data_IF_900479280061
#
_entry.id   IF_900479280061
#
_cell.length_a   1.000
_cell.length_b   1.000
_cell.length_c   1.000
_cell.angle_alpha   90.00
_cell.angle_beta   90.00
_cell.angle_gamma   90.00
#
_symmetry.space_group_name_H-M   'P 1'
#
loop_
_entity.id
_entity.type
_entity.pdbx_description
1 polymer ?
#
# COMPACT_ATOMS: atom_id res chain seq x y z
N UNK A 1 31.68 1.49 -23.36
CA UNK A 1 31.14 1.70 -22.12
C UNK A 1 30.92 0.26 -21.36
N UNK A 2 30.95 0.72 -20.30
CA UNK A 2 30.49 -0.59 -19.22
C UNK A 2 29.27 -1.07 -19.84
N UNK A 3 29.12 -2.35 -19.83
CA UNK A 3 27.60 -3.49 -19.59
C UNK A 3 27.23 -3.78 -18.83
N UNK A 4 25.96 -3.49 -17.78
CA UNK A 4 25.13 -4.45 -16.65
C UNK A 4 24.42 -5.15 -17.67
N UNK A 5 24.58 -6.85 -17.34
CA UNK A 5 23.71 -8.09 -17.68
C UNK A 5 22.84 -7.77 -16.59
N UNK A 6 21.82 -8.00 -17.08
CA UNK A 6 20.21 -8.53 -16.22
C UNK A 6 20.03 -9.72 -16.66
N UNK A 7 19.55 -10.41 -15.36
CA UNK A 7 18.85 -11.49 -15.60
C UNK A 7 17.01 -11.27 -15.27
N UNK A 8 16.26 -11.03 -16.21
CA UNK A 8 14.97 -10.87 -15.74
C UNK A 8 14.41 -12.48 -15.53
N UNK A 9 13.66 -12.47 -14.10
CA UNK A 9 13.05 -13.86 -14.15
C UNK A 9 11.14 -13.57 -13.50
N UNK A 10 10.50 -13.51 -14.72
CA UNK A 10 9.14 -13.38 -14.78
C UNK A 10 9.08 -12.57 -16.22
N UNK A 11 7.95 -13.22 -16.70
CA UNK A 11 7.62 -11.84 -18.14
C UNK A 11 6.55 -11.90 -18.60
N UNK A 12 5.73 -11.65 -17.54
CA UNK A 12 4.26 -11.67 -17.51
C UNK A 12 3.88 -10.16 -17.60
N UNK A 13 3.09 -9.39 -17.06
CA UNK A 13 2.64 -7.97 -17.13
C UNK A 13 3.70 -7.21 -16.88
N UNK A 14 4.54 -6.89 -15.81
CA UNK A 14 5.76 -6.46 -15.15
C UNK A 14 6.49 -6.23 -16.38
N UNK A 15 7.10 -8.05 -16.26
CA UNK A 15 8.31 -8.33 -17.16
C UNK A 15 8.49 -7.91 -18.56
N UNK A 16 7.60 -8.09 -19.25
CA UNK A 16 7.30 -7.46 -20.43
C UNK A 16 7.48 -6.13 -20.67
N UNK A 17 6.71 -5.39 -19.96
CA UNK A 17 6.86 -4.17 -19.66
C UNK A 17 8.41 -3.80 -19.50
N UNK A 18 9.01 -4.27 -18.92
CA UNK A 18 10.88 -4.03 -18.37
C UNK A 18 11.88 -4.41 -20.01
N UNK A 19 11.38 -5.25 -20.50
CA UNK A 19 11.48 -5.62 -21.90
C UNK A 19 11.16 -4.11 -22.60
N UNK A 20 10.35 -3.95 -22.80
CA UNK A 20 9.68 -3.10 -23.63
C UNK A 20 10.74 -1.43 -23.35
N UNK A 21 10.38 -1.42 -22.25
CA UNK A 21 11.14 -0.22 -22.01
C UNK A 21 12.76 -0.11 -21.77
N UNK A 22 13.28 -1.47 -21.74
CA UNK A 22 14.60 -0.99 -21.42
C UNK A 22 15.25 -1.05 -23.26
N UNK A 23 14.26 -1.62 -23.92
CA UNK A 23 14.46 -1.80 -25.44
C UNK A 23 14.30 -0.70 -25.99
N UNK A 24 12.83 0.33 -26.11
CA UNK A 24 12.54 1.42 -26.47
C UNK A 24 13.30 2.66 -25.88
N UNK A 25 13.51 3.10 -24.71
CA UNK A 25 14.33 3.64 -23.97
C UNK A 25 15.77 3.81 -23.61
N UNK A 26 16.49 2.56 -24.42
CA UNK A 26 17.90 2.17 -24.69
C UNK A 26 19.49 3.62 -24.47
N UNK A 27 19.37 4.51 -25.50
CA UNK A 27 19.28 5.24 -25.15
C UNK A 27 19.54 6.04 -24.25
N UNK A 28 18.49 6.88 -23.62
CA UNK A 28 18.25 7.95 -22.95
C UNK A 28 18.47 6.71 -21.98
N UNK A 29 17.93 5.68 -21.57
CA UNK A 29 18.73 4.86 -20.47
C UNK A 29 20.48 4.87 -20.05
N UNK A 30 20.51 4.67 -21.07
CA UNK A 30 22.07 4.45 -20.91
C UNK A 30 22.81 6.03 -20.50
N UNK A 31 22.33 7.20 -21.41
CA UNK A 31 22.94 8.41 -20.84
C UNK A 31 22.60 9.09 -19.46
N UNK A 32 21.59 8.54 -19.01
CA UNK A 32 21.23 8.70 -17.95
C UNK A 32 21.79 7.53 -16.80
N UNK A 33 22.61 6.30 -17.16
CA UNK A 33 23.12 5.35 -16.27
C UNK A 33 24.40 5.70 -16.26
N UNK A 34 24.68 6.04 -17.29
CA UNK A 34 26.54 6.17 -17.61
C UNK A 34 26.67 4.88 -18.02
N UNK A 35 26.31 3.80 -18.25
CA UNK A 35 26.50 2.31 -18.85
C UNK A 35 25.25 2.37 -19.86
N UNK A 36 25.39 0.84 -20.30
CA UNK A 36 24.60 0.21 -21.41
C UNK A 36 23.86 -0.84 -19.70
N UNK A 37 22.67 -0.75 -19.93
CA UNK A 37 22.12 -2.08 -19.46
C UNK A 37 21.02 -2.99 -20.65
N UNK A 38 21.54 -3.98 -20.28
CA UNK A 38 21.09 -4.96 -21.16
C UNK A 38 20.43 -6.47 -20.46
N UNK A 39 19.70 -6.81 -20.93
CA UNK A 39 19.17 -8.36 -20.85
C UNK A 39 19.83 -9.58 -21.32
N UNK A 40 20.59 -10.20 -20.16
CA UNK A 40 21.36 -11.00 -20.80
C UNK A 40 20.82 -12.71 -20.21
N UNK A 41 19.55 -12.64 -20.07
CA UNK A 41 19.01 -14.04 -19.46
C UNK A 41 17.50 -13.38 -19.31
N UNK A 42 16.54 -14.65 -20.09
CA UNK A 42 15.04 -14.33 -19.14
C UNK A 42 14.80 -16.06 -18.87
N UNK A 43 14.38 -15.94 -17.62
CA UNK A 43 13.87 -16.77 -17.08
C UNK A 43 12.38 -16.63 -16.87
N UNK A 44 11.25 -17.58 -17.41
CA UNK A 44 10.13 -18.18 -17.48
C UNK A 44 9.28 -19.50 -17.14
N UNK A 45 8.23 -19.98 -17.06
CA UNK A 45 7.70 -21.21 -17.02
C UNK A 45 7.69 -21.95 -17.98
N UNK A 46 7.22 -21.01 -19.21
CA UNK A 46 7.05 -22.05 -20.99
C UNK A 46 8.37 -20.46 -21.82
N UNK A 47 9.43 -21.10 -22.12
CA UNK A 47 10.39 -19.96 -23.05
C UNK A 47 9.52 -19.75 -24.12
N UNK A 48 8.66 -21.00 -24.92
CA UNK A 48 8.95 -20.46 -26.33
C UNK A 48 7.69 -19.58 -26.41
N UNK A 49 6.59 -19.39 -25.29
CA UNK A 49 5.40 -18.56 -25.40
C UNK A 49 6.08 -17.23 -25.32
N UNK A 50 7.13 -16.86 -25.03
CA UNK A 50 8.35 -15.63 -24.95
C UNK A 50 9.09 -15.23 -26.13
N UNK A 51 9.63 -16.62 -27.09
CA UNK A 51 10.83 -16.50 -27.73
C UNK A 51 10.49 -15.54 -29.02
N UNK A 52 9.45 -15.43 -29.47
CA UNK A 52 8.80 -14.05 -30.50
C UNK A 52 9.35 -12.55 -30.04
N UNK A 53 8.83 -12.56 -28.34
CA UNK A 53 9.05 -10.78 -28.11
C UNK A 53 10.32 -11.00 -27.92
N UNK A 54 11.01 -12.10 -27.30
CA UNK A 54 12.24 -11.64 -26.78
C UNK A 54 13.77 -11.80 -27.75
N UNK A 55 13.15 -12.42 -28.40
CA UNK A 55 13.94 -12.66 -30.02
C UNK A 55 14.88 -13.97 -30.03
N UNK A 56 16.04 -14.07 -30.97
CA UNK A 56 16.84 -15.23 -30.91
C UNK A 56 18.37 -15.23 -29.73
N UNK A 57 18.21 -14.29 -29.80
CA UNK A 57 19.51 -13.50 -28.96
C UNK A 57 19.82 -13.51 -27.99
N UNK A 58 18.90 -14.00 -26.68
CA UNK A 58 18.60 -13.80 -25.43
C UNK A 58 18.43 -15.10 -24.65
N UNK A 59 19.26 -15.61 -24.22
CA UNK A 59 19.11 -17.12 -23.52
C UNK A 59 18.09 -16.75 -23.26
N UNK A 60 16.68 -18.42 -23.23
CA UNK A 60 16.07 -18.65 -22.34
C UNK A 60 16.41 -19.55 -21.83
N UNK A 61 15.24 -19.70 -20.47
CA UNK A 61 15.46 -20.62 -19.19
C UNK A 61 14.08 -21.16 -18.76
N UNK A 62 13.77 -22.18 -18.17
CA UNK A 62 12.43 -22.59 -17.32
C UNK A 62 13.02 -22.75 -15.57
N UNK A 63 14.83 -22.87 -15.70
CA UNK A 63 14.94 -22.84 -14.35
C UNK A 63 15.52 -21.56 -13.83
N UNK A 64 15.11 -20.91 -12.68
CA UNK A 64 15.45 -19.91 -12.31
C UNK A 64 16.88 -19.73 -11.54
N UNK A 65 17.44 -20.51 -11.07
CA UNK A 65 18.84 -21.09 -10.83
C UNK A 65 19.88 -20.70 -11.97
N UNK A 66 18.78 -20.55 -13.18
CA UNK A 66 20.07 -20.25 -14.13
C UNK A 66 20.61 -18.92 -14.13
N UNK A 67 19.76 -17.52 -14.02
CA UNK A 67 19.99 -16.63 -13.70
C UNK A 67 21.36 -16.86 -12.38
N UNK A 68 21.33 -16.87 -11.53
CA UNK A 68 21.94 -17.08 -9.67
C UNK A 68 23.37 -17.42 -10.54
N UNK A 69 23.41 -18.64 -11.22
CA UNK A 69 24.23 -19.52 -11.63
C UNK A 69 25.20 -18.85 -12.78
N UNK A 70 24.69 -17.98 -13.58
CA UNK A 70 25.01 -17.48 -14.55
C UNK A 70 26.48 -16.05 -13.95
N UNK A 71 27.58 -16.38 -14.38
CA UNK A 71 28.58 -15.48 -13.89
C UNK A 71 28.46 -14.08 -14.83
N UNK A 72 27.58 -14.33 -15.74
CA UNK A 72 27.89 -12.94 -16.88
C UNK A 72 26.69 -11.91 -16.67
N UNK A 73 25.65 -12.44 -15.57
CA UNK A 73 24.56 -11.50 -14.91
C UNK A 73 25.14 -10.50 -13.57
N UNK A 74 24.90 -9.71 -13.89
CA UNK A 74 25.25 -8.35 -12.58
C UNK A 74 23.93 -8.44 -11.57
N UNK A 75 22.77 -8.30 -12.19
CA UNK A 75 21.54 -7.88 -11.70
C UNK A 75 20.76 -9.22 -11.73
N UNK A 76 19.89 -9.05 -11.06
CA UNK A 76 18.58 -10.67 -10.75
C UNK A 76 17.33 -9.31 -10.68
N UNK A 77 16.46 -9.20 -11.85
CA UNK A 77 15.10 -8.49 -11.73
C UNK A 77 14.04 -9.32 -11.47
N UNK A 78 13.63 -9.09 -10.24
CA UNK A 78 12.15 -10.74 -9.48
C UNK A 78 11.18 -10.17 -9.52
N UNK A 79 10.19 -10.46 -10.69
CA UNK A 79 9.07 -9.95 -11.23
C UNK A 79 8.23 -11.36 -11.07
N UNK A 80 8.28 -12.26 -10.66
CA UNK A 80 7.42 -13.55 -11.03
C UNK A 80 7.09 -13.79 -9.86
N UNK A 81 6.66 -12.94 -8.84
CA UNK A 81 5.63 -13.20 -7.60
C UNK A 81 6.21 -14.45 -6.79
N UNK A 82 4.62 -14.09 -5.62
CA UNK A 82 5.20 -15.69 -4.72
C UNK A 82 6.37 -15.20 -3.66
N UNK A 83 6.28 -15.97 -2.20
CA UNK A 83 7.08 -15.97 -1.39
C UNK A 83 8.25 -16.72 -0.74
N UNK A 84 7.74 -18.02 -1.97
CA UNK A 84 8.62 -19.28 -1.19
C UNK A 84 10.10 -19.37 -2.52
N UNK A 85 9.76 -19.49 -3.73
CA UNK A 85 10.89 -19.82 -4.48
C UNK A 85 11.25 -18.47 -5.33
N UNK A 86 10.72 -17.47 -4.97
CA UNK A 86 10.77 -15.86 -5.07
C UNK A 86 12.47 -15.71 -4.02
N UNK A 87 11.98 -15.96 -3.06
CA UNK A 87 12.94 -16.15 -1.62
C UNK A 87 14.14 -16.27 -1.37
N UNK A 88 13.84 -18.27 -2.23
CA UNK A 88 15.21 -18.68 -2.43
C UNK A 88 16.14 -18.34 -3.49
N UNK A 89 15.35 -17.76 -4.97
CA UNK A 89 16.33 -17.45 -5.48
C UNK A 89 16.85 -16.17 -5.44
N UNK A 90 16.69 -14.64 -4.66
CA UNK A 90 16.73 -13.92 -4.40
C UNK A 90 18.01 -13.92 -3.60
N UNK A 91 17.84 -15.24 -2.41
CA UNK A 91 18.69 -15.60 -1.41
C UNK A 91 20.05 -16.00 -2.07
N UNK A 92 19.76 -16.98 -2.95
CA UNK A 92 20.77 -17.49 -3.79
C UNK A 92 21.38 -16.20 -4.65
N UNK A 93 20.90 -15.27 -5.06
CA UNK A 93 21.31 -14.24 -5.96
C UNK A 93 22.17 -13.43 -5.25
N UNK A 94 21.67 -13.00 -3.92
CA UNK A 94 22.50 -12.07 -3.36
C UNK A 94 23.83 -13.18 -2.40
N UNK A 95 23.60 -14.16 -2.18
CA UNK A 95 25.31 -15.11 -2.10
C UNK A 95 26.00 -15.29 -3.02
N UNK A 96 25.68 -15.41 -4.27
CA UNK A 96 26.49 -15.16 -5.23
C UNK A 96 26.71 -13.31 -5.55
N UNK A 97 26.74 -12.74 -5.43
CA UNK A 97 26.93 -10.92 -5.12
C UNK A 97 26.17 -10.35 -6.23
N UNK A 98 25.22 -11.00 -6.55
CA UNK A 98 24.24 -10.37 -7.75
C UNK A 98 23.29 -9.36 -7.11
N UNK A 99 22.98 -8.27 -7.77
CA UNK A 99 22.45 -6.86 -6.77
C UNK A 99 20.81 -7.41 -7.54
N UNK A 100 19.98 -6.76 -6.43
CA UNK A 100 18.66 -7.76 -6.97
C UNK A 100 17.70 -6.03 -7.09
N UNK A 101 16.39 -6.00 -7.85
CA UNK A 101 15.94 -5.58 -8.18
C UNK A 101 14.36 -6.15 -8.11
N UNK A 102 13.76 -6.09 -7.35
CA UNK A 102 12.16 -6.85 -7.19
C UNK A 102 10.96 -5.87 -7.27
N UNK A 103 10.09 -6.35 -7.51
CA UNK A 103 8.29 -5.55 -7.14
C UNK A 103 7.97 -6.46 -6.51
N UNK A 104 8.11 -7.44 -6.21
CA UNK A 104 7.31 -8.37 -5.10
C UNK A 104 7.23 -7.95 -3.40
N UNK A 105 6.04 -7.37 -3.43
CA UNK A 105 5.94 -6.03 -2.17
C UNK A 105 5.86 -7.43 -0.87
N UNK A 106 4.92 -8.60 -1.59
CA UNK A 106 4.91 -9.82 -0.76
C UNK A 106 5.53 -10.33 -0.20
N UNK A 107 7.14 -10.55 -0.82
CA UNK A 107 8.02 -11.26 -0.23
C UNK A 107 9.14 -10.44 0.56
N UNK A 108 8.97 -8.91 0.14
CA UNK A 108 9.98 -7.90 1.20
C UNK A 108 8.96 -7.83 2.41
N UNK A 109 7.36 -7.69 2.33
CA UNK A 109 6.59 -7.59 3.64
C UNK A 109 6.93 -8.57 5.08
N UNK A 110 6.85 -9.63 4.09
CA UNK A 110 6.75 -11.06 5.17
C UNK A 110 8.51 -11.66 5.66
N UNK A 111 9.14 -11.43 4.19
CA UNK A 111 10.79 -11.76 4.94
C UNK A 111 11.41 -10.80 4.65
N UNK A 112 11.06 -9.62 4.70
CA UNK A 112 12.21 -8.48 4.26
C UNK A 112 13.42 -8.51 5.20
N UNK A 113 12.82 -8.58 6.23
CA UNK A 113 14.64 -8.06 7.12
C UNK A 113 15.30 -9.20 7.00
N UNK A 114 14.80 -10.51 6.19
CA UNK A 114 16.25 -11.63 6.31
C UNK A 114 16.98 -10.98 4.94
N UNK A 115 16.02 -11.26 3.90
CA UNK A 115 16.60 -10.34 2.84
C UNK A 115 17.50 -9.22 2.45
N UNK A 116 16.74 -8.14 3.69
CA UNK A 116 18.10 -6.91 3.72
C UNK A 116 19.35 -7.27 4.38
N UNK A 117 19.11 -8.27 5.50
CA UNK A 117 20.23 -8.66 6.74
C UNK A 117 21.31 -9.03 5.84
N UNK A 118 20.85 -10.07 4.37
CA UNK A 118 21.82 -10.85 3.71
C UNK A 118 21.93 -10.13 2.90
N UNK A 119 21.23 -8.98 2.15
CA UNK A 119 22.11 -8.07 1.42
C UNK A 119 22.92 -7.65 1.29
N UNK A 120 23.18 -6.62 3.26
CA UNK A 120 24.10 -6.07 3.89
C UNK A 120 25.51 -7.30 4.41
N UNK A 121 25.20 -8.02 4.72
CA UNK A 121 26.65 -8.93 4.65
C UNK A 121 27.60 -9.44 3.48
N UNK A 122 26.35 -9.08 2.47
CA UNK A 122 27.17 -9.89 1.05
C UNK A 122 27.47 -8.33 0.40
N UNK A 123 27.33 -7.10 0.64
CA UNK A 123 27.39 -5.88 -0.02
C UNK A 123 26.80 -5.71 -1.26
N UNK A 124 25.32 -6.60 -1.46
CA UNK A 124 25.09 -5.82 -2.54
C UNK A 124 23.48 -5.35 -2.21
N UNK A 125 23.22 -5.03 -3.57
CA UNK A 125 21.46 -3.88 -2.92
C UNK A 125 20.31 -4.43 -3.02
N UNK A 126 19.46 -4.27 -2.76
CA UNK A 126 18.29 -4.44 -3.14
C UNK A 126 17.00 -3.54 -3.16
N UNK A 127 16.72 -2.90 -4.34
CA UNK A 127 15.88 -2.01 -5.16
C UNK A 127 14.68 -2.35 -4.95
N UNK A 128 14.04 -1.72 -4.92
CA UNK A 128 12.26 -1.92 -4.92
C UNK A 128 10.43 -1.20 -4.65
N UNK A 129 11.14 0.36 -5.70
CA UNK A 129 10.41 0.87 -6.22
C UNK A 129 9.23 0.63 -6.72
N UNK A 130 9.36 -0.06 -7.46
CA UNK A 130 7.94 -1.41 -8.05
C UNK A 130 7.01 -2.11 -7.08
N UNK A 131 7.87 -2.08 -6.13
CA UNK A 131 6.94 -2.74 -5.04
C UNK A 131 6.07 -1.74 -4.42
N UNK A 132 5.32 -0.57 -4.13
CA UNK A 132 4.79 0.07 -3.93
C UNK A 132 4.52 1.40 -4.68
N UNK A 133 3.03 1.56 -4.93
CA UNK A 133 2.62 2.20 -5.63
C UNK A 133 3.20 2.59 -7.52
N UNK A 134 3.34 1.64 -7.89
CA UNK A 134 4.18 1.35 -9.07
C UNK A 134 4.71 2.31 -10.22
N UNK A 135 3.70 3.18 -10.70
CA UNK A 135 4.68 4.70 -11.28
C UNK A 135 4.94 5.78 -10.59
N UNK A 136 4.66 5.91 -9.01
CA UNK A 136 4.85 6.85 -8.38
C UNK A 136 6.14 7.04 -7.46
N UNK A 137 7.05 7.42 -7.45
CA UNK A 137 8.26 7.27 -7.13
C UNK A 137 8.52 7.84 -5.65
N UNK A 138 7.68 6.45 -5.16
CA UNK A 138 7.27 7.30 -3.07
C UNK A 138 8.70 6.40 -2.45
N UNK A 139 9.18 5.67 -2.95
CA UNK A 139 10.36 5.17 -2.40
C UNK A 139 11.26 5.41 -2.50
N UNK A 140 12.22 5.98 -2.98
CA UNK A 140 12.59 7.15 -3.60
C UNK A 140 12.73 7.95 -2.98
N UNK A 141 11.01 8.69 -3.03
CA UNK A 141 11.37 10.48 -2.59
C UNK A 141 11.47 10.02 -1.01
N UNK A 142 11.01 8.88 -0.38
CA UNK A 142 11.06 8.80 1.15
C UNK A 142 12.66 8.74 1.77
N UNK A 143 13.14 7.88 0.73
CA UNK A 143 14.71 7.20 0.83
C UNK A 143 15.66 8.39 0.63
N UNK A 144 15.45 9.41 -0.12
CA UNK A 144 16.53 10.43 -0.65
C UNK A 144 16.04 11.67 -0.73
N UNK A 145 14.64 12.13 -1.49
CA UNK A 145 14.07 13.34 -1.72
C UNK A 145 13.85 14.23 -0.14
N UNK A 146 13.00 12.90 0.75
CA UNK A 146 13.23 13.61 2.09
C UNK A 146 14.19 13.33 3.66
N UNK A 147 15.51 12.63 2.60
CA UNK A 147 16.03 12.49 3.69
C UNK A 147 16.69 13.76 4.90
N UNK A 148 16.32 14.64 4.67
CA UNK A 148 16.47 15.84 5.39
C UNK A 148 15.16 16.11 6.31
N UNK A 149 14.14 14.88 6.84
CA UNK A 149 13.07 15.22 7.42
C UNK A 149 12.93 14.07 8.31
N UNK A 150 12.57 14.43 9.64
CA UNK A 150 12.08 13.52 10.49
C UNK A 150 9.97 13.15 9.72
N UNK A 151 10.08 12.14 9.32
CA UNK A 151 8.65 12.25 8.85
C UNK A 151 7.50 11.71 9.59
N UNK A 152 6.36 12.34 10.05
CA UNK A 152 5.77 11.98 11.01
C UNK A 152 4.63 11.39 10.74
N UNK A 153 4.27 11.41 9.40
CA UNK A 153 2.69 10.48 9.16
C UNK A 153 3.26 10.28 7.58
N UNK A 154 2.70 8.87 7.02
CA UNK A 154 2.63 8.78 5.92
C UNK A 154 1.28 7.63 5.20
N UNK A 155 0.36 8.52 4.76
CA UNK A 155 -0.97 7.66 4.39
C UNK A 155 -1.71 7.83 3.20
N UNK A 156 -1.42 6.82 2.34
CA UNK A 156 -1.77 6.62 0.99
C UNK A 156 -3.41 5.58 0.24
N UNK A 157 -3.47 5.91 0.07
CA UNK A 157 -4.71 5.07 -1.24
C UNK A 157 -3.60 4.32 -1.96
N UNK A 158 -3.34 3.02 -1.62
CA UNK A 158 -2.03 2.41 -2.28
C UNK A 158 -2.72 1.08 -3.03
N UNK A 159 -3.72 0.84 -3.13
CA UNK A 159 -4.50 0.25 -3.55
C UNK A 159 -5.39 0.08 -5.08
N UNK A 160 -5.31 -0.09 -5.92
CA UNK A 160 -5.91 0.67 -7.10
C UNK A 160 -7.65 -0.07 -7.34
N UNK A 161 -7.34 -0.96 -7.43
CA UNK A 161 -9.12 -1.74 -7.40
C UNK A 161 -10.08 -1.58 -5.80
N UNK A 162 -9.57 -1.51 -4.93
CA UNK A 162 -10.49 -0.73 -4.30
C UNK A 162 -10.55 0.08 -4.36
N UNK A 163 -9.51 1.56 -4.65
CA UNK A 163 -10.32 2.50 -5.09
C UNK A 163 -11.15 3.08 -5.91
N UNK A 164 -11.14 1.98 -6.80
CA UNK A 164 -11.93 2.12 -7.91
C UNK A 164 -13.17 2.26 -7.37
N UNK A 165 -13.13 0.67 -6.69
CA UNK A 165 -14.77 -0.12 -6.18
C UNK A 165 -15.34 0.97 -5.56
N UNK A 166 -14.67 1.72 -4.65
CA UNK A 166 -15.38 3.00 -3.92
C UNK A 166 -16.13 4.22 -4.66
N UNK A 167 -14.72 4.70 -5.67
CA UNK A 167 -15.43 5.14 -6.43
C UNK A 167 -16.87 4.98 -7.06
N UNK A 168 -16.89 4.21 -7.63
CA UNK A 168 -17.88 3.30 -8.58
C UNK A 168 -18.99 3.30 -7.57
N UNK A 169 -19.24 2.95 -6.30
CA UNK A 169 -20.00 3.22 -5.05
C UNK A 169 -20.43 4.25 -4.75
N UNK A 170 -19.93 5.12 -4.60
CA UNK A 170 -20.17 7.00 -4.13
C UNK A 170 -20.49 7.48 -5.43
N UNK A 171 -20.35 7.46 -6.79
CA UNK A 171 -20.44 8.33 -7.71
C UNK A 171 -22.31 7.42 -8.79
N UNK A 172 -22.20 6.34 -8.19
CA UNK A 172 -23.37 5.58 -8.90
C UNK A 172 -24.25 5.27 -8.02
N UNK A 173 -23.93 5.20 -6.92
CA UNK A 173 -24.70 5.29 -5.49
C UNK A 173 -25.40 3.25 -5.49
N UNK A 174 -24.45 2.27 -6.04
CA UNK A 174 -24.65 0.86 -6.14
C UNK A 174 -23.83 0.00 -5.04
N UNK A 175 -24.28 -0.87 -4.68
CA UNK A 175 -24.01 -1.75 -3.87
C UNK A 175 -22.29 -2.25 -3.89
N UNK A 176 -21.62 -2.57 -2.74
CA UNK A 176 -20.39 -3.31 -3.21
C UNK A 176 -20.03 -4.46 -4.24
N UNK A 177 -21.25 -5.18 -4.24
CA UNK A 177 -21.30 -6.85 -4.92
C UNK A 177 -21.05 -6.11 -6.13
N UNK A 178 -22.28 -5.32 -6.81
CA UNK A 178 -22.03 -4.28 -8.15
C UNK A 178 -20.92 -3.99 -8.26
N UNK A 179 -20.20 -2.91 -7.81
CA UNK A 179 -19.02 -2.47 -7.92
C UNK A 179 -17.85 -3.44 -8.37
N UNK A 180 -18.03 -4.13 -7.43
CA UNK A 180 -16.94 -5.54 -7.50
C UNK A 180 -17.00 -6.38 -8.29
N UNK A 181 -18.41 -6.81 -8.82
CA UNK A 181 -18.56 -6.97 -10.45
C UNK A 181 -17.85 -6.38 -11.50
N UNK A 182 -18.31 -5.01 -11.26
CA UNK A 182 -17.81 -4.36 -12.45
C UNK A 182 -16.31 -4.14 -12.74
N UNK A 183 -15.49 -3.88 -11.85
CA UNK A 183 -14.14 -3.93 -11.01
C UNK A 183 -13.17 -5.06 -11.75
N UNK A 184 -13.99 -6.63 -11.78
CA UNK A 184 -13.46 -7.88 -12.11
C UNK A 184 -13.91 -7.88 -13.80
N UNK A 185 -14.69 -7.10 -14.12
CA UNK A 185 -14.88 -7.13 -15.79
C UNK A 185 -14.39 -6.29 -16.44
N UNK A 186 -13.99 -5.29 -15.86
CA UNK A 186 -12.96 -4.55 -16.19
C UNK A 186 -11.15 -4.39 -16.09
N UNK A 187 -11.35 -5.83 -15.27
CA UNK A 187 -9.83 -6.09 -15.39
C UNK A 187 -8.94 -5.36 -13.98
N UNK A 188 -9.65 -5.02 -12.82
CA UNK A 188 -9.31 -4.15 -12.34
C UNK A 188 -9.37 -5.18 -11.14
N UNK A 189 -10.49 -6.29 -10.47
CA UNK A 189 -9.88 -7.36 -9.54
C UNK A 189 -10.02 -8.30 -10.53
N UNK A 190 -8.93 -9.53 -9.99
CA UNK A 190 -8.98 -10.80 -9.94
C UNK A 190 -10.07 -11.50 -9.75
N UNK A 191 -10.35 -13.10 -9.70
CA UNK A 191 -11.48 -13.95 -9.71
C UNK A 191 -11.62 -14.22 -8.13
N UNK A 192 -10.45 -13.97 -7.56
CA UNK A 192 -10.53 -13.67 -6.21
C UNK A 192 -9.37 -12.36 -5.15
N UNK A 193 -10.91 -11.63 -5.23
CA UNK A 193 -10.38 -10.33 -5.01
C UNK A 193 -9.53 -10.15 -3.75
N UNK A 194 -10.12 -11.07 -2.92
CA UNK A 194 -9.76 -10.94 -1.32
C UNK A 194 -8.44 -10.46 -0.78
N UNK A 195 -7.88 -10.59 -1.50
CA UNK A 195 -5.79 -10.10 -1.05
C UNK A 195 -6.07 -8.56 -1.12
N UNK A 196 -7.11 -8.16 -2.00
CA UNK A 196 -6.95 -6.24 -2.49
C UNK A 196 -8.67 -5.77 -1.33
N UNK A 197 -9.38 -6.76 -1.52
CA UNK A 197 -10.32 -5.87 -0.74
C UNK A 197 -10.83 -5.87 0.60
N UNK A 198 -9.83 -7.19 0.66
CA UNK A 198 -9.82 -7.17 2.80
C UNK A 198 -8.26 -6.42 3.04
N UNK A 199 -7.68 -5.66 2.34
CA UNK A 199 -6.66 -4.84 2.50
C UNK A 199 -5.38 -5.08 2.80
N UNK A 200 -5.33 -6.42 2.40
CA UNK A 200 -3.77 -7.52 2.57
C UNK A 200 -2.29 -6.48 1.64
N UNK A 201 -3.22 -6.44 0.51
CA UNK A 201 -2.28 -5.78 -0.59
C UNK A 201 -1.83 -4.11 0.07
N UNK A 202 -2.46 -3.52 0.23
CA UNK A 202 -2.35 -2.36 1.08
C UNK A 202 -1.55 -2.38 1.97
N UNK A 203 -1.71 -2.84 2.94
CA UNK A 203 -1.10 -3.32 4.61
C UNK A 203 0.71 -3.87 4.37
N UNK A 204 0.88 -4.71 2.64
CA UNK A 204 2.28 -4.98 2.81
C UNK A 204 3.19 -3.98 2.15
N UNK A 205 2.20 -2.82 1.71
CA UNK A 205 3.16 -1.71 0.67
C UNK A 205 3.11 -0.53 2.02
N UNK A 206 1.70 -0.43 3.03
CA UNK A 206 2.10 0.52 3.83
C UNK A 206 3.05 0.03 5.16
N UNK A 207 3.39 -1.39 5.01
CA UNK A 207 4.66 -1.48 5.97
C UNK A 207 6.05 -1.27 5.48
N UNK A 208 5.93 -1.52 3.79
CA UNK A 208 7.48 -0.80 3.57
C UNK A 208 7.55 0.19 3.72
N UNK A 209 6.74 0.94 3.65
CA UNK A 209 6.24 2.95 3.38
C UNK A 209 6.65 2.83 5.18
N UNK A 210 6.02 2.54 6.26
CA UNK A 210 6.80 2.61 7.50
C UNK A 210 8.14 2.87 7.65
N UNK A 211 8.53 1.69 6.97
CA UNK A 211 9.47 0.85 7.51
C UNK A 211 10.99 2.10 6.72
N UNK A 212 10.85 2.76 5.70
CA UNK A 212 11.18 3.57 5.04
C UNK A 212 11.51 4.90 5.46
N UNK A 213 10.35 4.91 5.85
CA UNK A 213 9.44 6.64 6.77
C UNK A 213 10.44 6.82 7.87
N UNK A 214 10.32 5.67 8.70
CA UNK A 214 11.00 5.37 10.28
C UNK A 214 11.73 5.10 10.80
N UNK A 215 12.66 4.25 9.84
CA UNK A 215 14.12 3.92 10.13
C UNK A 215 13.81 2.50 10.86
N UNK A 216 12.93 1.80 10.82
CA UNK A 216 12.43 0.46 11.59
C UNK A 216 12.23 -0.74 10.54
N UNK A 217 12.60 -1.54 11.71
CA UNK A 217 12.67 -3.16 10.47
C UNK A 217 11.18 -3.24 9.79
N UNK A 218 10.68 -4.50 9.12
CA UNK A 218 9.62 -4.54 8.46
C UNK A 218 8.51 -5.41 9.54
N UNK A 219 7.54 -5.11 10.06
CA UNK A 219 6.68 -5.33 11.24
C UNK A 219 5.48 -5.83 10.37
N UNK A 220 5.44 -6.41 9.30
CA UNK A 220 3.76 -6.69 8.57
C UNK A 220 2.73 -7.27 9.93
N UNK A 221 3.70 -8.13 10.47
CA UNK A 221 2.43 -9.04 11.66
C UNK A 221 1.83 -7.87 12.91
N UNK A 222 2.42 -6.83 13.03
CA UNK A 222 1.71 -5.58 13.75
C UNK A 222 0.86 -5.04 13.10
N UNK A 223 0.44 -5.25 11.88
CA UNK A 223 -0.50 -4.09 11.03
C UNK A 223 -2.00 -4.25 11.62
N UNK A 224 -2.78 -3.13 11.76
CA UNK A 224 -4.07 -3.36 11.75
C UNK A 224 -4.67 -3.47 10.31
N UNK A 225 -5.59 -4.32 10.13
CA UNK A 225 -6.30 -4.68 8.52
C UNK A 225 -7.48 -4.81 9.23
N UNK A 226 -8.10 -4.17 7.67
CA UNK A 226 -9.78 -4.01 7.78
C UNK A 226 -9.79 -3.57 6.49
N UNK A 227 -10.98 -4.51 5.80
CA UNK A 227 -11.31 -4.35 3.98
C UNK A 227 -12.24 -3.47 3.95
N UNK A 228 -12.91 -3.29 2.86
CA UNK A 228 -13.93 -2.71 2.61
C UNK A 228 -15.16 -3.46 2.16
N UNK A 229 -15.26 -4.46 2.36
CA UNK A 229 -16.46 -5.58 2.14
C UNK A 229 -17.84 -4.90 2.65
N UNK A 230 -17.66 -4.65 3.85
CA UNK A 230 -18.75 -4.67 5.02
C UNK A 230 -19.29 -3.26 4.47
N UNK A 231 -18.82 -2.02 3.95
CA UNK A 231 -19.34 -0.92 3.51
C UNK A 231 -20.37 -0.71 2.95
N UNK A 232 -21.36 -0.30 2.94
CA UNK A 232 -22.98 0.46 2.80
C UNK A 232 -22.97 1.31 1.64
N UNK A 233 -23.66 1.47 0.53
CA UNK A 233 -24.08 2.31 -0.07
C UNK A 233 -24.67 3.59 0.99
N UNK A 234 -25.66 3.72 2.18
CA UNK A 234 -25.71 4.50 2.73
C UNK A 234 -24.24 5.05 3.46
N UNK A 235 -23.52 4.80 3.65
CA UNK A 235 -22.14 5.34 4.28
C UNK A 235 -21.47 6.13 3.39
N UNK A 236 -21.52 5.88 1.91
CA UNK A 236 -20.97 6.96 1.42
C UNK A 236 -22.16 8.24 1.19
N UNK A 237 -23.39 8.07 1.08
CA UNK A 237 -24.22 8.97 1.09
C UNK A 237 -24.08 10.18 2.34
N UNK A 238 -24.55 9.21 3.40
CA UNK A 238 -24.05 10.00 4.40
C UNK A 238 -22.78 10.86 4.58
N UNK A 239 -21.33 9.91 4.31
CA UNK A 239 -20.23 10.44 4.68
C UNK A 239 -20.18 12.11 3.78
N UNK A 240 -21.07 12.25 2.71
CA UNK A 240 -20.91 13.00 1.50
C UNK A 240 -22.13 14.31 1.98
N UNK A 241 -22.93 13.87 2.79
CA UNK A 241 -23.24 15.29 3.74
C UNK A 241 -22.81 15.76 4.71
N UNK A 242 -21.72 15.14 5.23
CA UNK A 242 -21.02 15.71 6.63
C UNK A 242 -19.62 15.85 6.03
N UNK A 243 -19.61 16.16 4.61
CA UNK A 243 -18.65 16.62 3.91
C UNK A 243 -17.18 15.72 3.88
N UNK A 244 -17.80 14.31 3.87
CA UNK A 244 -16.30 13.04 3.86
C UNK A 244 -16.12 12.85 2.39
N UNK A 245 -15.00 12.01 2.47
CA UNK A 245 -14.90 10.95 1.21
C UNK A 245 -14.75 9.67 2.21
N UNK A 246 -15.09 8.22 1.38
CA UNK A 246 -14.62 7.21 2.19
C UNK A 246 -13.33 6.95 1.16
N UNK A 247 -12.39 6.35 1.49
CA UNK A 247 -10.96 6.28 0.99
C UNK A 247 -10.54 4.80 1.90
N UNK A 248 -10.20 3.67 1.40
CA UNK A 248 -9.28 2.57 1.79
C UNK A 248 -7.58 3.05 1.94
N UNK A 249 -7.51 3.63 3.30
CA UNK A 249 -6.14 3.83 3.72
C UNK A 249 -4.94 2.88 4.12
N UNK A 250 -3.56 3.35 3.46
CA UNK A 250 -2.49 2.29 4.12
C UNK A 250 -2.37 3.47 5.07
N UNK A 251 -1.89 3.52 6.27
CA UNK A 251 -1.59 4.62 7.68
C UNK A 251 -0.38 4.15 8.33
N UNK A 252 0.84 5.01 8.48
CA UNK A 252 1.54 4.88 9.16
C UNK A 252 2.15 6.26 9.77
N UNK A 253 1.83 6.11 11.33
CA UNK A 253 2.18 7.69 11.95
C UNK A 253 3.02 7.28 13.14
N UNK A 254 3.76 8.52 13.30
CA UNK A 254 4.78 8.27 14.42
C UNK A 254 4.25 8.86 15.70
N UNK A 255 4.44 7.95 16.90
CA UNK A 255 4.10 7.83 18.38
C UNK A 255 4.98 8.58 19.20
N UNK A 256 4.86 8.82 20.53
CA UNK A 256 5.90 8.88 21.36
C UNK A 256 6.28 7.69 21.88
N UNK A 257 5.20 6.71 21.91
CA UNK A 257 5.15 5.19 22.41
C UNK A 257 5.80 4.59 21.33
N UNK A 258 5.84 4.05 20.11
CA UNK A 258 5.58 3.64 19.03
C UNK A 258 5.55 3.96 17.98
N UNK A 259 5.12 3.06 17.11
CA UNK A 259 4.08 3.52 15.23
C UNK A 259 2.68 2.90 15.41
N UNK A 260 1.93 3.73 14.71
CA UNK A 260 0.49 2.98 14.34
C UNK A 260 0.80 2.94 12.91
N UNK A 261 0.60 1.55 12.50
CA UNK A 261 0.70 0.93 11.35
C UNK A 261 -0.54 0.18 11.23
N UNK A 262 -1.75 0.97 10.14
CA UNK A 262 -3.16 0.90 10.02
C UNK A 262 -3.35 0.68 8.74
N UNK A 263 -4.39 -0.57 8.03
CA UNK A 263 -5.17 -0.59 6.75
C UNK A 263 -6.70 -0.19 7.09
N UNK A 264 -7.58 0.30 7.06
CA UNK A 264 -9.21 0.39 6.81
C UNK A 264 -9.41 1.80 6.18
N UNK A 265 -10.75 1.55 5.51
CA UNK A 265 -12.29 2.50 5.15
C UNK A 265 -11.80 3.53 6.19
N UNK A 266 -11.57 4.73 5.38
CA UNK A 266 -11.39 5.73 6.35
C UNK A 266 -11.98 7.30 5.63
N UNK A 267 -12.80 8.09 6.23
CA UNK A 267 -13.64 9.13 6.40
C UNK A 267 -12.10 10.39 5.78
N UNK A 268 -12.14 10.99 4.93
CA UNK A 268 -11.48 11.82 5.10
C UNK A 268 -12.29 13.18 4.19
N UNK A 269 -12.08 14.46 4.91
CA UNK A 269 -12.25 15.63 4.87
C UNK A 269 -12.46 15.90 3.13
N UNK A 270 -13.50 16.10 1.76
CA UNK A 270 -13.64 16.00 0.88
C UNK A 270 -13.05 17.30 0.05
N UNK A 271 -12.64 18.47 1.15
CA UNK A 271 -11.67 19.47 0.36
C UNK A 271 -9.41 19.12 0.71
N UNK A 272 -9.93 18.15 1.52
CA UNK A 272 -7.98 16.80 0.93
C UNK A 272 -7.93 16.70 -0.51
N UNK A 273 -6.71 16.89 -0.86
CA UNK A 273 -6.04 16.56 -2.07
C UNK A 273 -6.77 15.34 -2.12
N UNK A 274 -6.30 14.24 -1.34
CA UNK A 274 -5.96 12.87 -1.18
C UNK A 274 -7.50 12.42 -1.34
N UNK A 275 -8.56 13.16 -0.72
CA UNK A 275 -10.01 12.46 -0.88
C UNK A 275 -10.73 12.53 -2.27
N UNK A 276 -9.95 13.13 -2.70
CA UNK A 276 -10.39 13.07 -4.80
C UNK A 276 -9.31 12.74 -5.79
N UNK A 277 -9.35 11.54 -5.03
CA UNK A 277 -7.70 10.73 -6.05
C UNK A 277 -9.10 9.63 -6.32
N UNK A 278 -9.20 9.45 -7.38
CA UNK A 278 -10.28 8.81 -8.18
C UNK A 278 -10.38 7.38 -8.79
N UNK A 279 -11.04 6.54 -9.53
CA UNK A 279 -10.83 5.16 -10.21
C UNK A 279 -9.46 4.09 -9.74
N UNK A 280 -8.35 3.71 -10.43
CA UNK A 280 -7.61 2.84 -10.35
C UNK A 280 -6.64 3.71 -9.72
N UNK A 281 -6.35 5.49 -10.03
CA UNK A 281 -5.16 5.88 -9.04
C UNK A 281 -4.60 5.79 -8.01
N UNK A 282 -3.56 5.98 -7.26
CA UNK A 282 -2.61 5.91 -6.07
C UNK A 282 -2.33 7.15 -5.66
N UNK A 283 -2.18 7.47 -4.94
CA UNK A 283 -1.57 8.78 -4.29
C UNK A 283 -1.07 8.40 -2.98
N UNK A 284 -0.05 9.05 -3.02
CA UNK A 284 0.51 9.03 -1.13
C UNK A 284 0.81 10.54 -0.78
N UNK A 285 0.61 10.44 0.54
CA UNK A 285 0.64 11.78 1.19
C UNK A 285 1.65 11.50 2.19
N UNK A 286 2.53 12.83 2.56
CA UNK A 286 4.01 12.54 3.25
C UNK A 286 3.78 13.42 4.39
N UNK A 287 3.58 13.55 5.62
CA UNK A 287 4.10 14.78 6.26
C UNK A 287 5.31 14.87 7.14
N UNK A 288 6.26 15.28 6.91
CA UNK A 288 7.90 15.82 7.47
C UNK A 288 7.71 17.46 7.70
N UNK A 289 8.25 17.18 9.31
CA UNK A 289 8.59 18.57 9.74
C UNK A 289 9.11 19.91 9.68
N UNK A 290 9.88 19.40 8.29
CA UNK A 290 10.89 20.39 7.47
C UNK A 290 9.57 21.04 6.56
N UNK A 291 9.88 19.74 5.81
CA UNK A 291 8.79 20.19 4.30
C UNK A 291 7.24 20.69 4.74
N UNK A 292 6.63 20.19 5.61
CA UNK A 292 5.22 19.72 5.81
C UNK A 292 4.43 18.74 5.03
N UNK A 293 3.57 19.02 4.28
CA UNK A 293 3.05 18.03 3.44
C UNK A 293 3.43 17.82 2.15
N UNK A 294 3.36 16.97 1.19
CA UNK A 294 3.43 16.31 0.18
C UNK A 294 2.51 15.39 -0.50
N UNK A 295 2.30 15.39 -1.62
CA UNK A 295 1.01 14.62 -2.11
C UNK A 295 2.26 14.09 -3.38
N UNK A 296 1.95 12.82 -3.72
CA UNK A 296 2.81 11.53 -4.82
C UNK A 296 1.54 10.86 -5.05
N UNK A 297 0.91 11.76 -6.88
CA UNK A 297 -0.01 10.88 -7.34
C UNK A 297 0.52 9.97 -8.97
N UNK A 298 0.08 9.14 -8.91
CA UNK A 298 -0.33 8.70 -10.40
C UNK A 298 -0.42 7.32 -10.48
N UNK A 299 -0.79 6.48 -11.63
CA UNK A 299 -1.37 4.90 -11.89
C UNK A 299 -0.58 4.52 -10.41
N UNK A 300 -1.39 3.31 -9.86
CA UNK A 300 -0.31 2.80 -8.91
C UNK A 300 0.12 1.28 -9.27
N UNK A 301 -0.46 0.53 -10.74
CA UNK A 301 -0.12 -0.56 -10.84
C UNK A 301 -0.16 -0.58 -12.83
N UNK A 302 0.18 -1.60 -12.94
CA UNK A 302 0.23 -1.82 -15.01
C UNK A 302 1.27 -2.08 -15.44
N UNK A 303 1.20 -2.40 -16.49
CA UNK A 303 2.67 -2.69 -17.43
C UNK A 303 3.66 -1.55 -17.16
N UNK A 304 3.55 -0.42 -18.54
CA UNK A 304 4.79 0.41 -18.39
C UNK A 304 4.88 1.30 -17.21
N UNK A 305 3.62 1.82 -16.05
CA UNK A 305 4.36 2.39 -14.91
C UNK A 305 5.32 1.46 -14.17
N UNK A 306 4.98 -0.01 -13.92
CA UNK A 306 5.46 -0.74 -12.92
C UNK A 306 7.04 -1.03 -13.50
N UNK A 307 6.58 -1.02 -14.48
CA UNK A 307 8.23 -1.58 -15.55
C UNK A 307 8.78 -0.14 -15.74
N UNK A 308 8.47 1.21 -15.34
CA UNK A 308 8.71 2.38 -14.92
C UNK A 308 9.93 2.79 -13.80
N UNK A 309 9.61 1.96 -12.98
CA UNK A 309 10.35 2.00 -11.08
C UNK A 309 11.13 0.57 -11.24
N UNK A 310 10.97 -0.21 -11.70
CA UNK A 310 11.77 -1.87 -12.07
C UNK A 310 13.01 -0.80 -12.97
N UNK A 311 13.40 -0.28 -13.79
CA UNK A 311 14.10 0.66 -14.53
C UNK A 311 14.50 1.35 -14.07
N UNK A 312 13.82 2.39 -13.55
CA UNK A 312 14.62 3.47 -12.28
C UNK A 312 15.30 2.89 -11.49
N UNK A 313 15.01 1.67 -10.67
CA UNK A 313 15.97 0.78 -9.80
C UNK A 313 17.14 0.38 -10.86
N UNK A 314 17.15 -0.20 -11.57
CA UNK A 314 18.04 -0.58 -12.41
C UNK A 314 18.91 0.66 -12.96
N UNK A 315 18.83 1.87 -13.15
CA UNK A 315 19.59 2.83 -13.59
C UNK A 315 20.12 3.09 -11.95
N UNK A 316 19.41 3.11 -10.82
CA UNK A 316 19.99 3.46 -9.66
C UNK A 316 21.31 2.18 -9.39
N UNK A 317 21.13 1.28 -9.38
CA UNK A 317 22.14 -0.01 -9.14
C UNK A 317 23.09 0.20 -10.19
N UNK A 318 22.79 0.71 -11.35
CA UNK A 318 24.31 1.24 -12.32
C UNK A 318 24.97 1.72 -12.00
N UNK A 319 24.49 2.97 -11.41
CA UNK A 319 25.18 3.40 -10.84
C UNK A 319 25.96 3.57 -10.00
N UNK A 320 25.32 2.57 -8.69
CA UNK A 320 26.16 2.37 -7.56
C UNK A 320 26.82 1.33 -7.62
N UNK A 321 26.93 0.06 -7.81
CA UNK A 321 27.42 -0.98 -8.41
C UNK A 321 29.17 -1.24 -7.68
N UNK A 322 29.61 -0.01 -8.46
CA UNK A 322 31.08 0.50 -8.40
C UNK A 322 31.24 0.99 -6.69
N UNK A 323 30.53 1.76 -6.52
CA UNK A 323 30.55 2.30 -4.90
C UNK A 323 30.42 1.41 -3.67
N UNK A 324 31.44 1.71 -3.09
CA UNK A 324 31.45 1.17 -1.87
C UNK A 324 30.67 0.91 -0.83
N UNK A 325 30.00 -0.49 -0.55
CA UNK A 325 28.95 -0.27 -0.15
C UNK A 325 28.42 0.62 1.22
N UNK A 326 29.11 0.86 1.90
CA UNK A 326 29.03 1.89 3.02
C UNK A 326 28.40 3.23 2.63
N UNK A 327 29.06 3.77 1.48
CA UNK A 327 28.81 5.36 0.74
C UNK A 327 27.74 4.92 0.05
N UNK A 328 27.01 3.68 -0.26
CA UNK A 328 25.87 3.72 -0.82
C UNK A 328 24.45 4.46 -0.04
N UNK A 329 23.23 4.70 -1.05
CA UNK A 329 22.04 4.70 -0.33
C UNK A 329 21.22 3.72 0.78
N UNK A 330 21.05 3.39 1.78
CA UNK A 330 20.22 2.54 2.42
C UNK A 330 18.95 2.01 1.92
N UNK A 331 18.66 1.03 1.90
CA UNK A 331 17.76 0.26 1.27
C UNK A 331 16.24 0.68 1.85
N UNK A 332 16.36 0.86 2.87
CA UNK A 332 15.33 1.24 4.04
C UNK A 332 15.61 2.62 4.32
N UNK A 333 15.93 3.54 3.83
CA UNK A 333 16.56 5.41 4.38
C UNK A 333 17.66 5.49 5.18
N UNK A 334 17.21 4.89 5.99
CA UNK A 334 18.33 4.71 7.67
C UNK A 334 19.29 3.54 7.37
N UNK A 335 20.91 4.09 7.78
CA UNK A 335 22.19 2.83 7.65
C UNK A 335 21.07 2.03 8.89
N UNK A 336 21.50 0.22 8.24
CA UNK A 336 21.24 -0.71 8.78
C UNK A 336 21.43 -0.74 10.16
N UNK A 337 22.44 -0.56 11.02
CA UNK A 337 22.79 -0.07 12.16
C UNK A 337 22.13 0.79 13.46
N UNK A 338 21.45 1.76 12.16
CA UNK A 338 20.16 2.31 13.18
C UNK A 338 18.96 2.30 13.35
N UNK A 339 18.43 0.96 12.48
CA UNK A 339 17.11 1.00 12.62
C UNK A 339 16.57 0.46 13.71
N UNK A 340 15.85 1.47 14.40
CA UNK A 340 15.02 1.88 15.78
C UNK A 340 13.94 0.22 15.58
N UNK A 341 14.22 -0.20 16.80
CA UNK A 341 13.19 -1.08 17.42
C UNK A 341 12.28 -0.49 18.24
N UNK A 342 11.51 -0.12 17.57
CA UNK A 342 10.08 0.62 17.73
C UNK A 342 8.64 -0.42 17.33
N UNK A 343 7.69 -0.75 18.61
CA UNK A 343 6.67 -1.55 18.25
C UNK A 343 5.72 -0.45 17.90
N UNK A 344 4.84 -1.62 16.80
CA UNK A 344 3.69 -1.29 16.66
C UNK A 344 2.52 -1.38 17.24
N UNK A 345 1.88 -0.35 17.78
CA UNK A 345 0.83 0.01 18.95
C UNK A 345 -0.44 -0.59 18.35
N UNK A 346 -1.07 -1.38 19.47
CA UNK A 346 -2.55 -2.11 18.86
C UNK A 346 -3.81 -0.93 18.66
N UNK A 347 -4.51 -1.55 18.04
CA UNK A 347 -5.43 -1.06 17.66
C UNK A 347 -6.00 -0.07 18.72
N UNK A 348 -6.58 -1.10 19.51
CA UNK A 348 -6.97 -0.26 20.64
C UNK A 348 -6.86 0.92 21.31
N UNK A 349 -5.24 1.24 21.08
CA UNK A 349 -4.56 2.43 21.58
C UNK A 349 -4.74 3.20 20.37
N UNK A 350 -5.07 3.40 19.10
CA UNK A 350 -5.51 4.21 18.26
C UNK A 350 -6.14 6.03 18.86
N UNK A 351 -5.76 6.51 18.61
CA UNK A 351 -6.40 7.88 18.79
C UNK A 351 -7.06 8.81 17.04
N UNK A 352 -8.56 8.38 17.19
CA UNK A 352 -8.80 9.27 16.02
C UNK A 352 -10.21 9.83 16.13
N UNK A 353 -10.62 10.45 15.23
CA UNK A 353 -12.50 10.49 15.52
C UNK A 353 -13.17 9.84 14.85
N UNK A 354 -14.54 9.48 14.99
CA UNK A 354 -15.20 8.09 14.54
C UNK A 354 -16.38 8.77 13.76
N UNK A 355 -17.25 7.70 12.79
CA UNK A 355 -18.36 7.65 12.14
C UNK A 355 -18.82 6.59 12.90
N UNK A 356 -20.16 6.36 13.39
CA UNK A 356 -20.97 5.98 13.71
C UNK A 356 -22.12 6.06 13.20
N UNK A 357 -22.71 4.64 12.62
CA UNK A 357 -24.22 4.45 11.67
C UNK A 357 -24.75 3.58 12.54
N UNK A 358 -26.09 4.26 13.44
CA UNK A 358 -26.26 3.04 13.99
C UNK A 358 -27.70 2.74 13.81
N UNK A 359 -28.44 1.35 13.33
CA UNK A 359 -29.57 1.38 12.85
C UNK A 359 -30.46 1.30 14.30
N UNK A 360 -31.16 1.61 14.54
CA UNK A 360 -32.34 1.54 15.36
C UNK A 360 -34.05 2.19 15.15
N UNK A 361 -34.76 1.37 16.25
CA UNK A 361 -36.18 1.75 16.04
C UNK A 361 -36.38 3.31 16.20
N UNK A 362 -36.90 4.27 15.57
CA UNK A 362 -37.78 5.13 15.73
C UNK A 362 -38.91 5.65 16.55
N UNK A 363 -38.23 5.72 17.90
CA UNK A 363 -39.13 5.30 19.43
C UNK A 363 -39.01 6.67 20.09
N UNK A 364 -39.25 7.21 21.11
CA UNK A 364 -38.97 7.71 21.78
C UNK A 364 -37.78 7.64 23.16
N UNK A 365 -36.21 8.12 23.15
CA UNK A 365 -35.26 7.81 24.42
C UNK A 365 -34.65 7.14 23.59
N UNK A 366 -34.79 6.58 22.41
CA UNK A 366 -33.18 5.91 22.02
C UNK A 366 -32.35 6.57 21.92
N UNK A 367 -32.56 7.88 21.27
CA UNK A 367 -31.18 8.54 21.12
C UNK A 367 -30.45 9.28 22.51
N UNK A 368 -31.50 9.21 23.51
CA UNK A 368 -30.87 9.41 24.70
C UNK A 368 -29.70 8.65 25.28
N UNK A 369 -30.43 7.09 25.37
CA UNK A 369 -29.93 5.88 25.81
C UNK A 369 -28.36 6.07 24.89
N UNK A 370 -28.26 6.22 23.97
CA UNK A 370 -26.80 5.87 23.08
C UNK A 370 -26.11 7.13 23.25
N UNK A 371 -26.63 8.32 23.41
CA UNK A 371 -25.83 9.77 23.90
C UNK A 371 -25.17 9.51 25.42
N UNK A 372 -26.20 8.81 26.64
CA UNK A 372 -25.43 8.20 27.56
C UNK A 372 -24.55 7.36 27.31
N UNK A 373 -24.71 6.19 26.66
CA UNK A 373 -23.72 5.49 26.82
C UNK A 373 -22.49 6.08 25.99
N UNK A 374 -22.29 6.82 25.12
CA UNK A 374 -21.26 7.55 24.61
C UNK A 374 -20.31 8.64 25.77
N UNK A 375 -21.44 9.34 26.33
CA UNK A 375 -20.39 9.96 27.86
C UNK A 375 -20.14 9.06 28.77
N UNK A 376 -20.68 8.17 28.96
CA UNK A 376 -20.45 7.08 30.08
C UNK A 376 -18.68 6.49 30.00
N UNK A 377 -18.79 6.28 28.40
CA UNK A 377 -17.54 6.04 28.15
C UNK A 377 -16.07 7.07 27.65
N UNK A 378 -17.13 8.08 28.02
CA UNK A 378 -15.86 9.35 27.76
C UNK A 378 -15.83 9.79 26.04
N UNK A 379 -16.65 9.30 25.24
CA UNK A 379 -16.90 9.13 24.08
C UNK A 379 -17.52 10.81 23.73
N UNK A 380 -17.08 12.12 22.86
CA UNK A 380 -17.73 12.99 23.30
C UNK A 380 -17.98 13.09 21.58
N UNK A 381 -19.78 13.87 21.66
CA UNK A 381 -20.04 13.90 19.73
C UNK A 381 -19.81 15.32 19.34
N UNK A 382 -19.19 15.37 18.06
CA UNK A 382 -18.93 16.30 17.22
C UNK A 382 -20.11 16.69 16.64
N UNK A 383 -21.00 15.89 15.52
CA UNK A 383 -22.15 16.38 15.14
C UNK A 383 -22.75 14.76 15.22
N UNK A 384 -24.39 14.95 14.72
CA UNK A 384 -25.06 14.08 14.42
C UNK A 384 -25.93 14.69 13.86
N UNK A 385 -26.78 13.14 12.94
CA UNK A 385 -27.79 13.23 11.95
C UNK A 385 -28.35 12.35 12.46
N UNK A 386 -30.03 12.42 12.04
CA UNK A 386 -30.80 11.37 12.03
C UNK A 386 -31.96 12.02 11.11
N UNK A 387 -32.43 10.75 10.10
CA UNK A 387 -33.06 11.12 9.03
C UNK A 387 -34.37 10.53 9.23
N UNK A 388 -36.02 11.17 8.89
CA UNK A 388 -36.92 10.58 9.44
C UNK A 388 -36.78 9.04 8.92
N UNK A 389 -37.69 8.35 9.11
CA UNK A 389 -37.73 7.24 8.71
C UNK A 389 -38.92 7.14 7.28
N UNK A 390 -38.30 6.22 5.88
CA UNK A 390 -39.16 6.03 5.14
C UNK A 390 -40.60 5.53 5.39
N UNK A 391 -41.15 5.90 4.32
CA UNK A 391 -42.56 5.81 4.27
C UNK A 391 -43.10 4.92 4.59
N UNK A 392 -44.13 4.47 6.07
CA UNK A 392 -44.17 3.14 6.65
C UNK A 392 -42.84 2.42 7.04
N UNK A 393 -41.82 2.88 7.37
CA UNK A 393 -41.11 2.02 7.90
C UNK A 393 -41.03 2.77 9.49
N UNK A 394 -40.44 2.08 10.57
CA UNK A 394 -40.53 2.52 12.04
C UNK A 394 -38.90 2.18 12.34
N UNK A 395 -38.12 1.78 11.64
CA UNK A 395 -36.56 2.33 11.52
C UNK A 395 -36.07 3.39 10.74
N UNK A 396 -34.43 3.96 11.31
CA UNK A 396 -33.80 5.15 11.17
C UNK A 396 -32.58 4.97 11.18
N UNK A 397 -31.80 5.59 10.96
CA UNK A 397 -30.40 5.14 11.30
C UNK A 397 -29.85 6.72 12.04
N UNK A 398 -29.31 6.81 12.90
CA UNK A 398 -28.33 7.55 14.21
C UNK A 398 -27.20 7.64 13.41
N UNK A 399 -26.88 8.56 12.80
CA UNK A 399 -25.63 8.84 12.46
C UNK A 399 -24.81 9.90 13.38
N UNK A 400 -23.47 9.32 14.10
CA UNK A 400 -22.91 10.50 14.99
C UNK A 400 -21.33 10.37 14.92
N UNK A 401 -20.69 10.94 14.72
CA UNK A 401 -19.39 11.87 14.66
C UNK A 401 -19.04 12.25 15.72
N UNK A 402 -17.73 11.77 16.31
CA UNK A 402 -17.31 11.82 17.47
C UNK A 402 -16.16 12.83 17.44
N UNK A 403 -15.45 13.76 18.47
CA UNK A 403 -14.13 14.35 18.62
C UNK A 403 -13.01 13.25 18.70
N UNK A 404 -12.07 13.50 18.57
CA UNK A 404 -11.28 12.55 18.93
C UNK A 404 -11.15 11.75 20.53
N UNK A 405 -10.86 10.62 19.90
CA UNK A 405 -10.81 9.75 21.21
C UNK A 405 -10.10 8.10 20.86
N UNK A 406 -10.02 7.49 21.96
CA UNK A 406 -9.21 6.47 22.14
C UNK A 406 -10.02 5.37 21.40
N UNK A 407 -9.87 4.39 20.23
CA UNK A 407 -10.14 2.79 19.49
C UNK A 407 -10.93 2.19 20.87
N UNK A 408 -10.35 2.45 21.79
CA UNK A 408 -11.11 1.06 23.05
C UNK A 408 -12.37 1.68 23.87
N UNK A 409 -12.30 3.01 23.91
CA UNK A 409 -13.56 3.91 24.27
C UNK A 409 -14.86 3.56 23.34
N UNK A 410 -14.25 3.83 22.23
CA UNK A 410 -15.28 3.46 20.99
C UNK A 410 -16.13 2.30 21.33
N UNK A 411 -15.13 1.53 20.73
CA UNK A 411 -15.49 -0.24 21.16
C UNK A 411 -16.24 -1.01 22.09
N UNK A 412 -16.16 0.07 23.13
CA UNK A 412 -16.92 -0.56 24.36
C UNK A 412 -18.59 -0.20 24.36
N UNK A 413 -18.14 1.20 23.93
CA UNK A 413 -19.54 2.38 23.76
C UNK A 413 -20.51 1.48 22.94
N UNK A 414 -19.32 1.25 21.17
CA UNK A 414 -20.57 0.80 20.32
C UNK A 414 -20.91 -1.12 20.89
N UNK A 415 -19.96 -1.44 21.76
CA UNK A 415 -20.68 -2.70 21.82
C UNK A 415 -21.84 -2.68 22.78
N UNK A 416 -21.77 -1.56 23.91
CA UNK A 416 -23.15 -1.64 24.62
C UNK A 416 -24.33 -0.92 24.03
N UNK A 417 -24.09 -0.34 22.95
CA UNK A 417 -25.07 0.50 22.10
C UNK A 417 -25.99 -0.30 21.41
N UNK A 418 -24.65 -1.98 20.89
CA UNK A 418 -25.46 -2.59 19.97
C UNK A 418 -26.37 -3.72 20.79
N UNK A 419 -26.42 -3.74 22.09
CA UNK A 419 -27.10 -4.86 23.21
C UNK A 419 -28.32 -3.79 23.40
N UNK A 420 -28.44 -2.63 23.04
CA UNK A 420 -29.97 -2.39 23.14
C UNK A 420 -31.00 -2.59 22.38
N UNK A 421 -32.07 -2.80 22.88
CA UNK A 421 -33.38 -3.45 22.49
C UNK A 421 -34.11 -2.36 21.20
N UNK A 422 -33.52 -1.58 21.41
CA UNK A 422 -34.09 -0.41 19.83
C UNK A 422 -33.26 -0.68 19.12
N UNK A 423 -31.79 -1.33 19.00
CA UNK A 423 -30.84 -1.32 18.16
C UNK A 423 -31.23 -2.56 17.23
N UNK A 424 -31.33 -1.93 15.85
CA UNK A 424 -31.99 -3.23 15.04
C UNK A 424 -30.34 -4.10 14.39
N UNK A 425 -29.60 -3.65 14.10
CA UNK A 425 -28.24 -4.33 13.39
C UNK A 425 -27.18 -3.74 14.11
N UNK A 426 -26.43 -4.71 14.16
CA UNK A 426 -24.74 -4.24 14.18
C UNK A 426 -24.56 -2.54 14.01
N UNK A 427 -23.95 -1.83 14.71
CA UNK A 427 -23.77 -0.24 14.14
C UNK A 427 -21.98 -0.40 13.44
N UNK A 428 -22.12 0.39 12.40
CA UNK A 428 -20.97 0.16 11.16
C UNK A 428 -20.20 1.71 12.02
N UNK A 429 -18.88 1.08 12.41
CA UNK A 429 -17.94 2.31 12.45
C UNK A 429 -16.89 2.30 11.45
N UNK A 430 -16.68 3.50 11.69
CA UNK A 430 -15.32 3.87 10.84
C UNK A 430 -14.57 5.54 10.79
N UNK A 431 -13.30 5.21 10.55
CA UNK A 431 -12.23 6.10 11.09
C UNK A 431 -12.22 7.25 10.15
N UNK A 432 -11.99 8.30 10.85
CA UNK A 432 -11.45 10.02 10.52
C UNK A 432 -10.17 10.52 10.66
N UNK A 433 -9.81 10.57 9.46
CA UNK A 433 -8.54 11.11 9.13
C UNK A 433 -8.49 12.82 8.52
N UNK A 434 -8.49 13.54 9.10
CA UNK A 434 -8.22 15.13 9.06
C UNK A 434 -7.32 15.14 8.09
N UNK A 435 -5.89 14.46 8.30
CA UNK A 435 -4.73 15.00 7.71
C UNK A 435 -4.03 15.98 8.02
N UNK A 436 -3.91 16.44 9.33
CA UNK A 436 -3.77 17.65 10.01
C UNK A 436 -1.99 17.30 10.03
#
# INVERSE_FOLDING_TARGET
MKVIKVGLLGMGTVGSGVFEVLKNNAAEISRRAGCTIQIGRVVVRDPEEVRTLVGPDIPLSSDPFDIVNDPAIDVLVEVMGGTTLARDVVLAAIAKGKQVVTANKALLAVQGNEIFARAREAGVMVAFEAAVAGGNPIVKALREGLSANRVQMVAGIINGTTNFILSEMRDKGISFDVALAEAQRLGYAEADPTFDIEGIDAAHKATLLASIAFGVPVQFDGAFIEGISKLAAEDFTYADQLGYRIKLLGIARRRAEGIELRVHPTLIPARRLLANVEGAMNAVWVKGDAVGETLYYGPGAGKLPTASAVVADLVDVARQIEVAPESRVPYLAFQQDQLQQVPVLPASEMETAYYLRIPVRDEPGVLADITRIMADEGVSIDAMLQRQPSEGANTTDIILMTHRTVEKCVDIASRRIEALPSVTAAPVRLRVEALD
#
